data_IF_039397099927
#
_entry.id   IF_039397099927
#
_cell.length_a   1.000
_cell.length_b   1.000
_cell.length_c   1.000
_cell.angle_alpha   90.00
_cell.angle_beta   90.00
_cell.angle_gamma   90.00
#
_symmetry.space_group_name_H-M   'P 1'
#
loop_
_entity.id
_entity.type
_entity.pdbx_description
1 polymer ?
#
# COMPACT_ATOMS: atom_id res chain seq x y z
N UNK A 1 -20.36 0.89 7.91
CA UNK A 1 -20.77 0.86 6.26
C UNK A 1 -19.26 1.07 6.35
N UNK A 2 -18.94 0.35 4.73
CA UNK A 2 -17.75 0.57 4.09
C UNK A 2 -17.62 1.49 3.66
N UNK A 3 -16.94 2.76 3.85
CA UNK A 3 -16.60 3.80 2.62
C UNK A 3 -16.49 3.90 1.28
N UNK A 4 -17.06 4.97 0.44
CA UNK A 4 -17.29 5.00 -0.87
C UNK A 4 -15.64 4.98 -1.66
N UNK A 5 -14.83 4.52 -1.50
CA UNK A 5 -12.75 4.44 -1.76
C UNK A 5 -12.90 3.36 -2.84
N UNK A 6 -12.00 3.48 -3.95
CA UNK A 6 -11.55 3.09 -4.64
C UNK A 6 -9.49 2.83 -3.80
N UNK A 7 -9.22 1.65 -4.02
CA UNK A 7 -7.53 1.39 -3.33
C UNK A 7 -6.72 0.85 -4.23
N UNK A 8 -5.92 1.17 -4.56
CA UNK A 8 -4.80 0.64 -6.00
C UNK A 8 -3.63 0.73 -4.72
N UNK A 9 -2.75 -0.49 -5.16
CA UNK A 9 -1.70 -0.94 -4.77
C UNK A 9 -0.83 -0.86 -5.86
N UNK A 10 0.99 -0.91 -6.00
CA UNK A 10 1.67 -0.33 -7.42
C UNK A 10 2.85 -0.85 -6.30
N UNK A 11 3.56 -2.09 -7.14
CA UNK A 11 4.45 -2.49 -6.44
C UNK A 11 5.61 -2.33 -7.91
N UNK A 12 6.93 -1.67 -7.59
CA UNK A 12 7.25 -1.10 -8.99
C UNK A 12 9.10 -1.90 -8.71
N UNK A 13 9.79 -2.27 -9.30
CA UNK A 13 9.77 -3.28 -10.33
C UNK A 13 8.54 -4.63 -9.67
N UNK A 14 7.79 -4.60 -10.67
CA UNK A 14 7.44 -6.67 -10.28
C UNK A 14 7.85 -7.25 -10.66
N UNK A 15 9.26 -7.19 -10.95
CA UNK A 15 10.34 -8.36 -11.44
C UNK A 15 11.60 -7.98 -10.90
N UNK A 16 12.13 -8.49 -9.71
CA UNK A 16 13.72 -7.69 -9.24
C UNK A 16 14.60 -8.95 -8.99
N UNK A 17 16.07 -8.95 -8.72
CA UNK A 17 16.94 -9.57 -7.83
C UNK A 17 16.77 -9.21 -6.55
N UNK A 18 17.58 -9.74 -5.55
CA UNK A 18 17.88 -8.91 -3.88
C UNK A 18 18.74 -7.84 -4.31
N UNK A 19 19.65 -7.89 -5.35
CA UNK A 19 20.53 -6.17 -6.05
C UNK A 19 19.99 -5.23 -6.61
N UNK A 20 18.36 -5.10 -6.61
CA UNK A 20 17.60 -4.23 -6.95
C UNK A 20 16.48 -3.62 -5.93
N UNK A 21 16.79 -4.27 -4.77
CA UNK A 21 16.08 -3.77 -3.41
C UNK A 21 15.83 -2.29 -3.45
N UNK A 22 17.15 -1.67 -3.50
CA UNK A 22 17.03 -0.29 -3.43
C UNK A 22 16.23 0.37 -4.73
N UNK A 23 15.63 -0.13 -5.94
CA UNK A 23 15.13 0.28 -6.79
C UNK A 23 14.04 0.29 -6.54
N UNK A 24 13.33 -0.94 -5.31
CA UNK A 24 11.75 -1.30 -5.26
C UNK A 24 11.06 -0.13 -4.27
N UNK A 25 9.65 -0.07 -5.02
CA UNK A 25 9.14 1.02 -4.23
C UNK A 25 7.79 0.34 -4.25
N UNK A 26 7.26 -0.05 -3.04
CA UNK A 26 5.97 -0.22 -2.85
C UNK A 26 5.02 0.88 -2.35
N UNK A 27 3.97 1.39 -3.42
CA UNK A 27 3.00 2.62 -3.47
C UNK A 27 1.69 2.00 -3.48
N UNK A 28 0.58 3.05 -3.01
CA UNK A 28 -0.67 2.91 -3.14
C UNK A 28 -0.97 4.46 -3.02
N UNK A 29 -2.83 4.29 -3.80
CA UNK A 29 -3.80 5.58 -4.21
C UNK A 29 -4.81 4.71 -3.55
N UNK A 30 -5.37 5.90 -2.62
CA UNK A 30 -7.21 5.74 -2.19
C UNK A 30 -7.58 6.94 -2.79
N UNK A 31 -8.81 6.61 -3.77
CA UNK A 31 -9.38 8.11 -4.31
C UNK A 31 -10.86 7.90 -3.64
N UNK A 32 -11.54 9.00 -3.06
CA UNK A 32 -12.80 9.11 -2.50
C UNK A 32 -13.96 9.29 -3.98
N UNK A 33 -14.75 7.77 -4.17
CA UNK A 33 -15.48 8.05 -4.84
C UNK A 33 -16.79 8.19 -4.83
N UNK A 34 -17.08 8.64 -3.36
CA UNK A 34 -18.32 8.99 -2.60
C UNK A 34 -19.12 10.41 -3.10
N UNK A 35 -19.84 10.87 -2.33
CA UNK A 35 -20.08 12.37 -2.27
C UNK A 35 -19.92 13.35 -0.82
N UNK A 36 -19.25 12.36 0.37
CA UNK A 36 -18.89 13.24 1.43
C UNK A 36 -17.40 13.03 1.72
N UNK A 37 -17.19 14.08 2.44
CA UNK A 37 -15.26 13.97 3.08
C UNK A 37 -15.14 13.09 3.98
N UNK A 38 -14.26 11.86 3.76
CA UNK A 38 -13.88 10.78 4.77
C UNK A 38 -12.29 11.01 5.33
N UNK A 39 -12.59 10.40 6.30
CA UNK A 39 -11.20 9.95 6.93
C UNK A 39 -11.05 8.62 6.24
N UNK A 40 -9.91 8.47 5.65
CA UNK A 40 -9.58 6.95 5.45
C UNK A 40 -8.44 6.25 5.91
N UNK A 41 -8.22 6.80 7.30
CA UNK A 41 -7.37 6.09 8.31
C UNK A 41 -6.48 5.08 7.85
N UNK A 42 -5.52 6.43 7.05
CA UNK A 42 -4.21 5.12 5.71
C UNK A 42 -3.34 5.04 7.06
N UNK A 43 -3.24 5.70 8.48
CA UNK A 43 -2.16 5.41 9.24
C UNK A 43 -2.42 3.88 9.80
N UNK A 44 -3.78 2.97 9.71
CA UNK A 44 -4.35 1.79 10.30
C UNK A 44 -4.58 1.18 8.54
N UNK A 45 -3.74 1.84 7.79
CA UNK A 45 -3.60 0.58 6.47
C UNK A 45 -3.10 -0.84 7.12
N UNK A 46 -3.46 -1.89 6.17
CA UNK A 46 -2.84 -3.46 6.26
C UNK A 46 -1.91 -3.64 5.18
N UNK A 47 -1.16 -3.89 4.74
CA UNK A 47 -0.75 -4.72 3.67
C UNK A 47 -0.56 -6.03 4.07
N UNK A 48 -1.06 -6.87 3.77
CA UNK A 48 -0.96 -8.52 3.45
C UNK A 48 0.18 -8.91 2.01
N UNK A 49 0.95 -9.99 2.69
CA UNK A 49 2.35 -10.25 2.07
C UNK A 49 1.59 -11.86 2.07
N UNK A 50 1.44 -12.62 0.41
CA UNK A 50 1.32 -13.79 0.83
C UNK A 50 0.04 -14.67 2.01
N UNK A 51 -1.01 -13.30 2.26
CA UNK A 51 -2.29 -13.37 3.08
C UNK A 51 -1.60 -12.50 4.25
N UNK A 52 -0.34 -12.72 4.85
CA UNK A 52 0.21 -12.43 6.33
C UNK A 52 0.24 -10.97 6.69
N UNK A 53 -0.24 -10.35 7.67
CA UNK A 53 -0.01 -8.97 7.43
C UNK A 53 1.34 -8.42 7.50
N UNK A 54 1.83 -7.66 6.81
CA UNK A 54 3.05 -6.88 7.04
C UNK A 54 3.00 -5.99 8.58
N UNK A 55 4.16 -6.14 9.49
CA UNK A 55 4.31 -5.13 10.30
C UNK A 55 5.03 -4.10 9.92
N UNK A 56 6.36 -4.13 8.60
CA UNK A 56 6.98 -3.07 8.54
C UNK A 56 6.40 -2.15 7.35
N UNK A 57 5.56 -2.38 7.15
CA UNK A 57 4.36 -1.60 6.51
C UNK A 57 3.64 -0.62 7.30
N UNK A 58 3.11 -1.31 8.57
CA UNK A 58 2.04 -0.16 9.55
C UNK A 58 3.14 0.65 9.78
N UNK A 59 4.66 0.14 10.37
CA UNK A 59 5.15 1.06 10.71
C UNK A 59 5.70 2.37 9.89
N UNK A 60 6.09 2.24 8.94
CA UNK A 60 6.32 2.95 7.37
C UNK A 60 5.29 4.15 7.37
N UNK A 61 4.05 3.65 7.19
CA UNK A 61 3.38 4.37 6.84
C UNK A 61 2.89 5.16 7.92
N UNK A 62 2.56 4.42 9.38
CA UNK A 62 2.38 5.41 10.59
C UNK A 62 3.27 6.57 10.99
N UNK A 63 4.85 6.31 10.55
CA UNK A 63 5.56 7.21 10.94
C UNK A 63 6.15 8.57 9.76
N UNK A 64 5.48 8.19 8.46
CA UNK A 64 5.80 9.01 7.68
C UNK A 64 4.93 10.99 7.59
N UNK A 65 5.02 11.65 7.24
CA UNK A 65 5.02 12.94 7.16
C UNK A 65 3.37 12.79 6.23
N UNK A 66 2.58 13.29 6.80
CA UNK A 66 1.02 12.95 6.06
C UNK A 66 0.52 14.61 5.73
N UNK A 67 0.34 14.76 4.46
CA UNK A 67 -0.98 15.48 4.02
C UNK A 67 -2.35 15.57 4.93
N UNK A 68 -2.41 16.95 5.02
CA UNK A 68 -3.74 16.72 5.59
C UNK A 68 -4.89 16.32 4.74
N UNK A 69 -5.13 15.89 3.76
CA UNK A 69 -5.79 14.58 2.75
C UNK A 69 -5.75 13.34 3.53
N UNK A 70 -5.17 13.10 3.93
CA UNK A 70 -4.70 11.70 4.85
C UNK A 70 -6.08 11.42 6.06
N UNK A 71 -6.06 12.59 6.23
CA UNK A 71 -7.40 12.41 7.79
C UNK A 71 -8.25 13.10 7.30
N UNK A 72 -8.54 13.67 6.12
CA UNK A 72 -9.61 14.82 5.07
C UNK A 72 -9.76 14.38 3.52
N UNK A 73 -10.02 13.18 3.19
CA UNK A 73 -10.08 13.12 1.56
C UNK A 73 -11.90 13.79 1.17
N UNK A 74 -11.44 14.84 0.29
CA UNK A 74 -12.55 15.09 -0.20
C UNK A 74 -13.21 14.14 -1.28
N UNK A 75 -14.75 14.38 -1.29
CA UNK A 75 -15.12 13.55 -2.67
C UNK A 75 -14.50 13.82 -4.33
N UNK A 76 -14.14 12.92 -4.87
CA UNK A 76 -13.12 13.17 -6.29
C UNK A 76 -11.94 13.58 -6.38
N UNK A 77 -11.00 13.32 -5.25
CA UNK A 77 -9.84 13.64 -4.70
C UNK A 77 -9.11 12.11 -4.29
N UNK A 78 -8.09 11.91 -4.71
CA UNK A 78 -7.07 11.16 -4.02
C UNK A 78 -5.83 11.74 -3.15
N UNK A 79 -5.35 10.66 -2.45
CA UNK A 79 -4.17 10.23 -2.01
C UNK A 79 -3.59 9.02 -1.56
N UNK A 80 -2.07 9.43 -1.23
CA UNK A 80 -0.75 8.05 -1.58
C UNK A 80 0.22 8.47 -1.03
N UNK A 81 1.15 7.41 -1.50
CA UNK A 81 2.59 7.65 -0.96
C UNK A 81 3.35 6.32 -1.45
N UNK A 82 4.48 6.15 -1.74
CA UNK A 82 5.23 5.06 -1.81
C UNK A 82 6.58 4.87 -0.59
N UNK A 83 6.74 3.51 -0.53
CA UNK A 83 8.29 3.50 0.42
C UNK A 83 8.96 2.48 -0.08
N UNK A 84 10.23 2.23 0.18
CA UNK A 84 11.17 1.48 -0.19
C UNK A 84 11.22 0.18 1.10
N UNK A 85 10.44 -0.33 0.90
CA UNK A 85 10.93 -1.83 1.79
C UNK A 85 10.85 -2.87 1.26
N UNK A 86 11.83 -3.62 0.29
CA UNK A 86 12.10 -4.84 -0.46
C UNK A 86 12.50 -5.80 0.54
N UNK A 87 13.35 -4.96 1.42
CA UNK A 87 14.27 -5.71 2.33
C UNK A 87 13.20 -6.44 3.23
N UNK A 88 12.33 -5.52 3.53
CA UNK A 88 11.24 -6.23 4.63
C UNK A 88 10.14 -7.11 4.47
N UNK A 89 9.90 -6.58 2.52
CA UNK A 89 8.49 -7.54 2.63
C UNK A 89 9.29 -8.84 2.06
N UNK A 90 10.41 -9.04 1.15
CA UNK A 90 11.14 -10.05 0.37
C UNK A 90 12.10 -11.10 0.98
N UNK A 91 11.74 -11.65 2.19
CA UNK A 91 12.96 -11.99 2.83
C UNK A 91 13.85 -13.48 2.12
N UNK A 92 13.40 -13.78 0.98
CA UNK A 92 14.10 -14.55 0.06
C UNK A 92 13.66 -14.84 -1.47
N UNK A 93 14.32 -15.13 -3.03
CA UNK A 93 13.43 -15.10 -3.85
C UNK A 93 12.50 -16.29 -3.73
N UNK A 94 11.52 -15.62 -4.81
CA UNK A 94 10.22 -16.65 -5.08
C UNK A 94 8.91 -15.68 -5.52
N UNK A 95 7.70 -15.66 -5.29
CA UNK A 95 6.47 -15.06 -5.76
C UNK A 95 6.05 -14.68 -4.48
N UNK A 96 5.19 -13.77 -4.41
CA UNK A 96 4.66 -12.63 -3.82
C UNK A 96 3.36 -11.84 -4.13
N UNK A 97 2.31 -12.46 -3.43
CA UNK A 97 0.85 -11.60 -3.51
C UNK A 97 0.90 -10.95 -2.39
N UNK A 98 0.50 -9.28 -2.69
CA UNK A 98 0.29 -8.32 -2.13
C UNK A 98 -0.99 -8.02 -2.33
N UNK A 99 -1.31 -7.45 -1.11
CA UNK A 99 -3.10 -6.57 -1.21
C UNK A 99 -2.53 -5.43 -0.01
N UNK A 100 -3.03 -4.30 -0.35
CA UNK A 100 -3.64 -3.47 0.53
C UNK A 100 -4.55 -3.50 1.10
N UNK A 101 -5.22 -3.03 2.23
CA UNK A 101 -6.49 -3.47 3.00
C UNK A 101 -6.69 -1.57 3.71
N UNK A 102 -6.94 -0.94 3.05
CA UNK A 102 -7.85 0.50 3.66
C UNK A 102 -9.07 0.50 4.13
N UNK A 103 -9.59 1.07 5.26
CA UNK A 103 -11.43 1.12 6.24
C UNK A 103 -12.05 0.17 5.47
N UNK A 104 -11.53 -1.02 5.35
CA UNK A 104 -12.15 -2.30 4.65
C UNK A 104 -12.10 -2.64 3.58
N UNK A 105 -11.70 -1.72 2.87
CA UNK A 105 -11.66 -2.04 1.35
C UNK A 105 -10.36 -2.57 1.09
N UNK A 106 -10.14 -3.77 0.25
CA UNK A 106 -8.83 -4.18 -0.46
C UNK A 106 -8.90 -3.72 -1.85
N UNK A 107 -7.79 -3.46 -2.07
CA UNK A 107 -7.13 -3.05 -3.22
C UNK A 107 -7.00 -4.89 -4.29
N UNK A 108 -7.17 -4.73 -5.19
CA UNK A 108 -6.65 -5.72 -6.47
C UNK A 108 -5.21 -6.25 -5.59
N UNK A 109 -4.98 -7.40 -5.79
CA UNK A 109 -3.75 -8.51 -5.75
C UNK A 109 -2.61 -8.02 -6.77
N UNK A 110 -1.27 -7.47 -6.17
CA UNK A 110 -0.08 -6.93 -6.87
C UNK A 110 0.78 -8.37 -6.35
N UNK A 111 1.11 -8.73 -7.76
CA UNK A 111 2.15 -10.01 -7.94
C UNK A 111 3.65 -9.66 -7.76
N UNK A 112 4.62 -10.05 -6.91
CA UNK A 112 6.16 -9.64 -7.47
C UNK A 112 7.08 -10.67 -7.19
N UNK A 113 7.73 -11.01 -8.32
CA UNK A 113 8.49 -11.80 -8.45
C UNK A 113 10.20 -11.64 -8.01
N UNK A 114 10.52 -12.57 -7.37
CA UNK A 114 12.06 -11.39 -6.77
C UNK A 114 12.62 -13.39 -7.25
N UNK A 115 13.89 -13.06 -8.13
CA UNK A 115 14.65 -13.56 -8.38
C UNK A 115 15.86 -13.74 -7.78
N UNK A 116 16.54 -14.95 -7.92
CA UNK A 116 17.44 -15.57 -7.26
C UNK A 116 19.20 -14.51 -7.35
#
# INVERSE_FOLDING_TARGET
>A
MKPAITVELVATPATLSAAQFDDFMIGFTVHNVGQQVIDPELNLSELRVNGAPSHDWGMAVMNSGHEAKWKALPPGESVGGHWPLAHELFPRPGDYELVLIVAGVSSPEVAVHVTP
#
